data_IF_250866285508
#
_entry.id   IF_250866285508
#
_cell.length_a   1.000
_cell.length_b   1.000
_cell.length_c   1.000
_cell.angle_alpha   90.00
_cell.angle_beta   90.00
_cell.angle_gamma   90.00
#
_symmetry.space_group_name_H-M   'P 1'
#
loop_
_entity.id
_entity.type
_entity.pdbx_description
1 polymer ?
#
# COMPACT_ATOMS: atom_id res chain seq x y z
N UNK A 1 15.84 33.44 6.39
CA UNK A 1 14.85 32.72 6.12
C UNK A 1 14.87 31.27 4.94
N UNK A 2 14.89 30.45 4.91
CA UNK A 2 15.53 29.50 3.81
C UNK A 2 14.18 28.44 4.45
N UNK A 3 12.89 28.57 4.25
CA UNK A 3 12.25 27.49 4.93
C UNK A 3 11.73 26.90 3.00
N UNK A 4 12.76 26.18 2.65
CA UNK A 4 12.19 25.69 1.49
C UNK A 4 11.56 24.25 2.20
N UNK A 5 10.11 23.79 2.18
CA UNK A 5 9.76 22.88 2.62
C UNK A 5 10.46 21.55 1.78
N UNK A 6 10.88 20.95 3.06
CA UNK A 6 11.17 19.84 2.03
C UNK A 6 10.50 18.74 1.31
N UNK A 7 9.06 19.38 1.68
CA UNK A 7 7.68 18.70 0.72
C UNK A 7 7.95 18.68 -0.86
N UNK A 8 7.87 20.03 -1.16
CA UNK A 8 8.21 19.97 -2.75
C UNK A 8 9.01 19.17 -3.41
N UNK A 9 10.79 18.57 -2.52
CA UNK A 9 11.53 17.87 -3.71
C UNK A 9 11.12 16.30 -3.23
N UNK A 10 10.04 15.86 -2.48
CA UNK A 10 9.75 14.68 -2.61
C UNK A 10 7.93 14.25 -3.34
N UNK A 11 7.84 15.48 -4.18
CA UNK A 11 6.48 15.06 -4.81
C UNK A 11 6.97 14.37 -6.06
N UNK A 12 5.97 13.72 -7.06
CA UNK A 12 6.63 12.90 -8.17
C UNK A 12 6.20 13.88 -9.04
N UNK A 13 4.97 14.70 -9.19
CA UNK A 13 4.08 15.28 -9.98
C UNK A 13 3.14 14.20 -10.62
N UNK A 14 3.12 13.33 -9.93
CA UNK A 14 1.99 12.10 -10.85
C UNK A 14 0.96 11.78 -9.91
N UNK A 15 -0.14 10.99 -9.92
CA UNK A 15 -0.84 10.68 -9.85
C UNK A 15 -0.64 9.89 -8.21
N UNK A 16 0.32 9.13 -8.38
CA UNK A 16 0.85 8.42 -7.07
C UNK A 16 1.23 8.91 -5.83
N UNK A 17 1.41 10.48 -6.29
CA UNK A 17 1.36 11.82 -5.17
C UNK A 17 0.09 11.84 -4.14
N UNK A 18 -0.85 10.98 -4.44
CA UNK A 18 -2.02 10.81 -3.63
C UNK A 18 -2.23 9.76 -3.08
N UNK A 19 -1.13 9.10 -3.26
CA UNK A 19 -1.16 7.88 -2.20
C UNK A 19 -0.15 7.53 -1.85
N UNK A 20 0.56 7.55 -0.52
CA UNK A 20 1.67 7.16 -0.39
C UNK A 20 1.97 5.65 0.04
N UNK A 21 3.09 5.20 -0.42
CA UNK A 21 3.23 3.55 -0.74
C UNK A 21 3.90 3.35 0.91
N UNK A 22 4.51 4.17 1.41
CA UNK A 22 5.38 4.05 3.17
C UNK A 22 3.88 3.87 3.97
N UNK A 23 3.04 4.56 3.93
CA UNK A 23 1.87 4.31 5.05
C UNK A 23 1.03 3.13 4.14
N UNK A 24 0.67 3.10 2.97
CA UNK A 24 0.41 1.89 2.57
C UNK A 24 1.35 0.51 3.34
N UNK A 25 2.37 0.48 3.15
CA UNK A 25 2.80 -0.81 3.59
C UNK A 25 3.54 -0.87 5.09
N UNK A 26 2.71 0.06 5.58
CA UNK A 26 2.65 0.50 7.02
C UNK A 26 1.62 -0.05 7.33
N UNK A 27 0.65 0.05 6.82
CA UNK A 27 -0.78 -0.16 7.14
C UNK A 27 -0.44 -2.10 6.71
N UNK A 28 -0.27 -2.53 5.70
CA UNK A 28 -0.58 -3.86 5.34
C UNK A 28 0.49 -4.46 6.64
N UNK A 29 1.36 -4.07 7.18
CA UNK A 29 1.88 -4.60 8.15
C UNK A 29 1.68 -5.14 9.49
N UNK A 30 0.52 -3.68 9.59
CA UNK A 30 -0.31 -3.96 10.89
C UNK A 30 -2.10 -4.52 11.07
N UNK A 31 -2.04 -4.90 9.69
CA UNK A 31 -3.27 -5.49 9.17
C UNK A 31 -3.19 -6.84 9.65
N UNK A 32 -4.51 -7.58 10.55
CA UNK A 32 -4.83 -8.78 10.95
C UNK A 32 -4.75 -9.77 9.55
N UNK A 33 -5.41 -9.33 8.54
CA UNK A 33 -5.98 -9.99 6.87
C UNK A 33 -6.03 -9.11 6.09
N UNK A 34 -5.96 -9.72 4.87
CA UNK A 34 -6.12 -9.03 3.16
C UNK A 34 -7.23 -7.85 3.33
N UNK A 35 -8.50 -8.64 3.76
CA UNK A 35 -9.95 -8.05 3.84
C UNK A 35 -9.83 -6.77 5.07
N UNK A 36 -9.24 -6.21 6.10
CA UNK A 36 -8.84 -5.64 7.22
C UNK A 36 -7.88 -4.88 6.45
N UNK A 37 -7.13 -5.40 6.18
CA UNK A 37 -6.12 -4.03 5.34
C UNK A 37 -6.66 -3.48 4.27
N UNK A 38 -7.62 -4.24 2.97
CA UNK A 38 -8.42 -3.44 1.58
C UNK A 38 -9.57 -2.53 2.77
N UNK A 39 -10.14 -2.99 3.48
CA UNK A 39 -10.89 -1.79 4.67
C UNK A 39 -10.33 -0.82 5.25
N UNK A 40 -9.33 -1.10 5.60
CA UNK A 40 -8.94 0.12 6.72
C UNK A 40 -7.85 1.23 5.57
N UNK A 41 -7.52 1.09 4.40
CA UNK A 41 -6.98 1.13 3.19
C UNK A 41 -8.24 2.33 2.48
N UNK A 42 -9.55 1.93 2.38
CA UNK A 42 -10.92 2.58 2.02
C UNK A 42 -11.28 4.06 2.88
N UNK A 43 -11.04 3.32 4.03
CA UNK A 43 -11.40 4.06 5.55
C UNK A 43 -11.27 5.87 5.14
N UNK A 44 -12.21 6.45 5.13
CA UNK A 44 -11.95 8.47 5.07
C UNK A 44 -11.20 8.46 6.38
N UNK A 45 -10.73 7.84 7.48
CA UNK A 45 -10.13 8.12 8.50
C UNK A 45 -8.64 8.10 9.16
N UNK A 46 -8.37 7.26 7.83
CA UNK A 46 -7.04 6.63 7.67
C UNK A 46 -6.43 7.89 7.23
N UNK A 47 -6.85 8.69 6.16
CA UNK A 47 -6.64 9.50 5.39
C UNK A 47 -5.39 9.11 4.49
N UNK A 48 -5.01 7.45 3.64
CA UNK A 48 -3.90 7.24 3.60
C UNK A 48 -4.41 7.26 1.79
N UNK A 49 -5.63 6.79 1.03
CA UNK A 49 -6.35 6.68 -0.31
C UNK A 49 -6.37 8.15 -0.56
N UNK A 50 -6.36 8.53 -1.43
CA UNK A 50 -6.69 10.16 -1.93
C UNK A 50 -6.70 10.03 -3.50
N UNK A 51 -6.53 8.96 -4.32
CA UNK A 51 -6.64 8.67 -5.37
C UNK A 51 -7.94 9.24 -6.28
N UNK A 52 -8.15 9.85 -7.20
CA UNK A 52 -9.26 9.90 -8.52
C UNK A 52 -8.80 9.91 -9.25
N UNK A 53 -8.49 8.50 -9.59
CA UNK A 53 -7.53 8.51 -11.32
C UNK A 53 -9.30 8.75 -12.82
N UNK A 54 -10.23 8.50 -12.17
CA UNK A 54 -11.68 8.97 -12.92
C UNK A 54 -12.14 10.43 -12.91
N UNK A 55 -11.28 11.17 -12.21
CA UNK A 55 -11.31 12.59 -12.05
C UNK A 55 -12.80 13.06 -11.60
N UNK A 56 -13.42 11.96 -10.81
CA UNK A 56 -15.32 12.53 -10.59
C UNK A 56 -14.89 13.90 -9.11
N UNK A 57 -14.11 13.53 -8.76
CA UNK A 57 -13.71 14.46 -7.61
C UNK A 57 -13.99 13.65 -6.29
N UNK A 58 -13.64 12.53 -6.04
CA UNK A 58 -14.37 11.77 -5.12
C UNK A 58 -12.92 10.81 -5.18
N UNK A 59 -12.67 10.23 -4.15
CA UNK A 59 -11.41 9.49 -3.92
C UNK A 59 -12.22 8.12 -4.53
N UNK A 60 -11.32 7.25 -5.23
CA UNK A 60 -11.47 5.72 -5.92
C UNK A 60 -11.40 4.84 -4.98
N UNK A 61 -12.50 3.67 -4.51
CA UNK A 61 -12.40 2.52 -4.51
C UNK A 61 -10.97 1.89 -4.46
N UNK A 62 -9.77 1.41 -4.07
CA UNK A 62 -8.77 0.45 -4.00
C UNK A 62 -9.32 -1.15 -3.64
N UNK A 63 -9.12 -1.49 -4.79
CA UNK A 63 -9.50 -3.43 -4.48
C UNK A 63 -7.90 -4.06 -4.20
N UNK A 64 -7.97 -4.82 -3.21
CA UNK A 64 -7.00 -5.48 -3.29
C UNK A 64 -7.22 -7.11 -3.97
N UNK A 65 -5.98 -7.27 -4.65
CA UNK A 65 -6.18 -8.71 -5.35
C UNK A 65 -5.23 -9.46 -5.20
N UNK A 66 -5.41 -10.79 -4.59
CA UNK A 66 -3.92 -11.90 -4.22
C UNK A 66 -3.94 -12.71 -4.92
N UNK A 67 -2.64 -12.77 -5.80
CA UNK A 67 -2.11 -14.07 -6.23
C UNK A 67 -0.77 -14.54 -5.21
N UNK A 68 -1.21 -16.21 -5.04
CA UNK A 68 -0.40 -16.78 -4.47
C UNK A 68 0.60 -17.77 -5.77
N UNK A 69 2.08 -17.75 -5.61
CA UNK A 69 2.22 -18.90 -6.03
C UNK A 69 3.96 -19.71 -4.89
N UNK A 70 3.36 -20.64 -4.82
CA UNK A 70 3.72 -21.22 -3.57
C UNK A 70 3.89 -20.76 -2.31
N UNK A 71 5.05 -20.41 -2.02
CA UNK A 71 5.61 -19.23 -0.43
C UNK A 71 5.56 -17.66 -1.27
N UNK A 72 5.22 -17.19 -2.54
CA UNK A 72 4.94 -16.26 -2.41
C UNK A 72 4.26 -15.60 -3.12
N UNK A 73 3.89 -14.43 -2.37
CA UNK A 73 2.07 -13.64 -2.17
C UNK A 73 2.28 -12.26 -2.65
N UNK A 74 1.48 -12.10 -4.04
CA UNK A 74 1.46 -10.94 -4.54
C UNK A 74 0.14 -10.09 -4.52
N UNK A 75 0.09 -8.73 -3.92
CA UNK A 75 -1.59 -8.11 -3.46
C UNK A 75 -1.16 -6.87 -4.49
N UNK A 76 -2.08 -7.10 -5.55
CA UNK A 76 -1.89 -6.22 -6.54
C UNK A 76 -3.50 -5.07 -6.34
N UNK A 77 -3.37 -3.88 -5.80
CA UNK A 77 -4.23 -2.53 -5.82
C UNK A 77 -4.45 -1.98 -6.74
N UNK A 78 -5.70 -2.18 -6.71
CA UNK A 78 -6.58 -2.13 -8.22
C UNK A 78 -7.70 -0.85 -7.94
N UNK A 79 -8.47 -0.08 -9.01
CA UNK A 79 -8.95 1.01 -8.76
C UNK A 79 -9.90 0.44 -10.18
N UNK A 80 -11.07 0.36 -10.47
CA UNK A 80 -12.00 0.64 -11.36
C UNK A 80 -11.96 1.72 -12.08
N UNK A 81 -11.88 2.66 -12.99
CA UNK A 81 -11.58 4.03 -13.18
C UNK A 81 -12.86 3.29 -14.42
N UNK A 82 -13.40 2.68 -15.09
CA UNK A 82 -14.50 2.20 -15.82
C UNK A 82 -15.16 1.17 -15.29
N UNK A 83 -16.64 0.98 -16.31
CA UNK A 83 -16.85 -0.53 -16.58
C UNK A 83 -16.11 -1.40 -17.38
N UNK A 84 -14.83 -1.03 -18.16
CA UNK A 84 -14.25 -1.88 -18.58
C UNK A 84 -13.03 -1.73 -18.50
N UNK A 85 -12.36 -0.81 -17.78
CA UNK A 85 -10.94 -0.76 -17.51
C UNK A 85 -10.50 -0.35 -15.84
N UNK A 86 -9.82 -1.43 -15.45
CA UNK A 86 -9.03 -1.03 -14.05
C UNK A 86 -7.35 -1.01 -14.31
N UNK A 87 -7.31 -0.05 -13.32
CA UNK A 87 -5.78 0.15 -12.93
C UNK A 87 -5.10 -0.31 -12.14
N UNK A 88 -3.65 -1.24 -12.16
CA UNK A 88 -2.97 -1.24 -11.30
C UNK A 88 -2.36 0.15 -10.76
N UNK A 89 -2.43 0.41 -9.51
CA UNK A 89 -1.94 1.51 -8.88
C UNK A 89 -0.47 0.84 -7.86
N UNK A 90 -0.18 0.11 -7.42
CA UNK A 90 1.04 -0.65 -6.42
C UNK A 90 0.64 -1.97 -6.60
N UNK A 91 1.51 -2.65 -6.47
CA UNK A 91 1.73 -4.18 -6.02
C UNK A 91 2.53 -4.48 -4.65
N UNK A 92 2.11 -5.49 -3.73
CA UNK A 92 2.93 -5.91 -2.48
C UNK A 92 3.43 -7.10 -2.79
N UNK A 93 4.70 -6.97 -2.89
CA UNK A 93 5.19 -9.08 -3.01
C UNK A 93 5.91 -8.87 -1.75
N UNK A 94 5.01 -10.39 -0.82
CA UNK A 94 5.77 -11.22 0.28
C UNK A 94 6.46 -12.46 -0.28
N UNK A 95 7.55 -12.75 -0.08
CA UNK A 95 8.60 -13.75 -0.57
C UNK A 95 9.25 -14.53 0.79
N UNK A 96 9.08 -15.62 0.81
CA UNK A 96 10.21 -16.32 1.86
C UNK A 96 11.01 -17.13 0.74
N UNK A 97 11.96 -16.89 0.85
CA UNK A 97 13.23 -17.83 0.37
C UNK A 97 13.37 -19.34 0.85
N UNK A 98 14.37 -19.84 0.49
CA UNK A 98 14.89 -21.18 0.74
C UNK A 98 15.65 -21.19 2.44
N UNK A 99 15.87 -20.26 2.58
CA UNK A 99 16.45 -20.15 4.28
C UNK A 99 15.32 -19.59 5.12
N UNK A 100 13.70 -19.50 4.81
CA UNK A 100 13.11 -18.70 5.48
C UNK A 100 13.26 -17.92 5.51
N UNK A 101 14.00 -17.18 4.91
CA UNK A 101 13.90 -15.66 5.10
C UNK A 101 12.48 -14.85 4.41
N UNK A 102 11.75 -13.65 4.86
CA UNK A 102 10.48 -13.54 4.48
C UNK A 102 11.11 -11.86 4.23
N UNK A 103 11.06 -11.46 2.98
CA UNK A 103 10.94 -10.07 2.41
C UNK A 103 9.72 -9.40 1.88
N UNK A 104 9.31 -8.22 1.85
CA UNK A 104 8.55 -7.60 1.66
C UNK A 104 8.55 -6.01 1.22
N UNK A 105 8.45 -6.05 -0.18
CA UNK A 105 8.38 -4.97 -0.25
C UNK A 105 7.18 -4.33 -1.56
N UNK A 106 6.73 -2.95 -1.48
CA UNK A 106 5.92 -2.09 -3.14
C UNK A 106 6.09 -1.66 -3.79
N UNK A 107 5.84 -1.76 -5.02
CA UNK A 107 6.46 -1.29 -6.42
C UNK A 107 5.03 -0.28 -6.90
N UNK A 108 5.25 0.42 -7.15
CA UNK A 108 4.35 1.78 -7.44
C UNK A 108 4.30 1.09 -9.07
N UNK A 109 2.65 1.21 -10.00
CA UNK A 109 2.89 1.68 -10.79
C UNK A 109 3.72 2.61 -11.67
N UNK A 110 3.82 2.21 -13.02
CA UNK A 110 4.83 3.15 -14.00
C UNK A 110 4.11 4.44 -14.34
N UNK A 111 3.24 4.22 -14.31
CA UNK A 111 2.25 5.78 -15.00
C UNK A 111 1.89 6.83 -14.02
N UNK A 112 1.77 5.78 -12.31
CA UNK A 112 1.21 6.66 -11.41
C UNK A 112 2.47 7.35 -10.41
N UNK A 113 3.68 5.86 -10.25
CA UNK A 113 4.48 6.77 -9.57
C UNK A 113 6.17 7.30 -10.39
N UNK A 114 5.92 6.69 -11.63
CA UNK A 114 7.21 6.59 -12.78
C UNK A 114 8.41 5.08 -12.50
N UNK A 115 8.68 5.27 -13.44
CA UNK A 115 9.53 3.87 -13.40
C UNK A 115 10.56 3.53 -12.16
N UNK A 116 10.85 2.59 -11.98
CA UNK A 116 11.39 1.29 -10.69
C UNK A 116 11.13 2.24 -9.27
N UNK A 117 9.82 2.92 -9.03
CA UNK A 117 9.46 3.57 -7.62
C UNK A 117 9.19 1.90 -6.79
N UNK A 118 10.09 1.62 -6.09
CA UNK A 118 10.01 1.04 -5.01
C UNK A 118 10.17 1.49 -3.81
N UNK A 119 9.45 0.71 -2.58
CA UNK A 119 9.49 0.82 -1.28
C UNK A 119 9.85 -0.71 -0.38
N UNK A 120 10.95 -0.76 -0.01
CA UNK A 120 11.59 -1.72 0.47
C UNK A 120 11.82 -1.47 1.95
N UNK A 121 11.74 -2.20 3.17
CA UNK A 121 11.91 -2.33 3.97
C UNK A 121 13.56 -2.80 3.93
N UNK A 122 14.30 -1.78 4.37
CA UNK A 122 16.07 -1.90 4.08
C UNK A 122 16.77 -1.41 5.70
N UNK A 123 17.40 -2.07 5.56
CA UNK A 123 18.22 -2.25 6.44
C UNK A 123 19.19 -0.84 7.57
N UNK A 124 19.54 -0.10 6.45
CA UNK A 124 20.26 1.22 6.60
C UNK A 124 20.09 2.65 6.27
N UNK A 125 18.84 2.45 5.62
CA UNK A 125 18.60 4.48 5.18
C UNK A 125 17.18 4.65 5.56
N UNK A 126 16.84 5.38 6.03
CA UNK A 126 15.45 6.28 5.95
C UNK A 126 15.14 6.71 4.76
N UNK A 127 13.95 5.68 4.51
CA UNK A 127 13.53 6.26 2.85
C UNK A 127 13.52 7.16 3.02
N UNK A 128 13.39 8.37 1.75
CA UNK A 128 12.84 9.72 1.69
C UNK A 128 11.04 9.06 1.70
N UNK A 129 10.16 9.53 2.00
CA UNK A 129 9.19 9.98 2.74
C UNK A 129 8.33 10.56 1.09
N UNK A 130 7.95 9.89 0.80
CA UNK A 130 6.81 10.89 -0.30
C UNK A 130 5.52 12.00 -0.08
N UNK A 131 5.90 13.15 -0.30
CA UNK A 131 5.03 13.48 0.23
C UNK A 131 2.92 13.23 -0.11
N UNK A 132 2.51 13.40 0.86
CA UNK A 132 0.53 12.91 -0.05
C UNK A 132 0.13 14.43 0.75
N UNK A 133 -0.45 15.30 -0.51
CA UNK A 133 -1.12 16.26 0.13
C UNK A 133 -2.28 15.72 0.85
N UNK A 134 -2.76 14.75 0.67
CA UNK A 134 -3.95 14.19 0.72
C UNK A 134 -4.11 13.33 2.39
N UNK A 135 -2.86 12.82 2.75
CA UNK A 135 -2.94 11.93 3.99
C UNK A 135 -3.12 12.80 5.27
N UNK A 136 -4.36 12.83 5.58
CA UNK A 136 -4.71 12.90 6.99
C UNK A 136 -4.34 12.03 8.42
N UNK A 137 -3.71 11.07 7.95
CA UNK A 137 -3.58 9.87 9.03
C UNK A 137 -2.64 10.44 10.13
N UNK A 138 -1.61 9.74 11.00
CA UNK A 138 -0.33 10.39 11.87
C UNK A 138 0.33 10.86 11.19
N UNK A 139 1.63 11.91 11.84
CA UNK A 139 2.23 12.45 11.01
C UNK A 139 3.75 10.82 10.86
N UNK A 140 3.55 10.46 11.29
CA UNK A 140 4.74 9.85 11.25
C UNK A 140 4.54 7.99 11.05
N UNK A 141 4.98 8.32 9.84
CA UNK A 141 5.01 6.63 8.81
C UNK A 141 6.43 6.34 9.06
N UNK A 142 6.97 5.92 10.02
CA UNK A 142 8.54 5.76 10.21
C UNK A 142 8.67 4.24 9.81
N UNK A 143 8.16 4.36 8.20
CA UNK A 143 9.20 3.14 8.15
C UNK A 143 10.99 2.30 8.60
N UNK A 144 10.89 2.06 10.01
CA UNK A 144 11.99 1.97 11.09
C UNK A 144 12.86 1.36 9.75
N UNK A 145 14.25 1.85 9.49
CA UNK A 145 15.54 1.33 8.87
C UNK A 145 16.73 0.73 10.27
N UNK A 146 15.76 -0.56 10.74
CA UNK A 146 16.72 -1.38 11.40
C UNK A 146 17.63 -2.11 10.79
N UNK A 147 18.53 -2.64 11.70
CA UNK A 147 19.70 -3.00 11.52
C UNK A 147 18.90 -4.73 10.88
N UNK A 148 20.20 -5.15 10.00
CA UNK A 148 19.79 -6.07 8.90
C UNK A 148 18.76 -7.40 10.02
N UNK A 149 19.82 -7.79 11.39
CA UNK A 149 18.65 -9.09 11.76
C UNK A 149 17.06 -8.33 12.47
N UNK A 150 17.40 -7.33 12.77
CA UNK A 150 15.90 -6.51 13.28
C UNK A 150 15.27 -6.31 12.38
N UNK A 151 14.89 -5.72 11.09
CA UNK A 151 14.45 -6.10 10.15
C UNK A 151 13.51 -7.06 9.52
N UNK A 152 14.70 -8.27 9.38
CA UNK A 152 13.92 -9.58 8.91
C UNK A 152 12.95 -10.44 10.68
N UNK A 153 13.71 -9.79 11.61
CA UNK A 153 12.59 -10.18 12.84
C UNK A 153 11.28 -9.35 12.96
N UNK A 154 11.24 -7.90 12.22
CA UNK A 154 9.92 -7.03 12.54
C UNK A 154 9.26 -7.69 11.22
N UNK A 155 9.67 -8.43 10.44
CA UNK A 155 8.94 -8.59 9.29
C UNK A 155 8.09 -9.70 9.08
N UNK A 156 9.03 -10.51 9.99
CA UNK A 156 8.34 -12.01 10.14
C UNK A 156 7.38 -12.18 11.37
N UNK A 157 7.72 -10.76 12.23
CA UNK A 157 6.13 -10.74 13.19
C UNK A 157 5.51 -10.00 12.76
N UNK A 158 5.15 -9.33 11.87
CA UNK A 158 3.89 -8.52 11.22
C UNK A 158 2.51 -9.34 11.04
N UNK A 159 1.91 -9.20 11.82
CA UNK A 159 0.53 -9.97 11.72
C UNK A 159 0.10 -10.20 10.32
N UNK A 160 0.33 -9.75 9.37
CA UNK A 160 -0.26 -10.30 8.18
C UNK A 160 0.51 -10.87 7.77
N UNK A 161 1.57 -10.80 7.50
CA UNK A 161 3.10 -12.01 7.57
C UNK A 161 2.59 -13.37 7.94
N UNK A 162 2.65 -13.09 9.67
CA UNK A 162 2.07 -14.27 10.60
C UNK A 162 0.77 -14.95 10.15
N UNK A 163 -0.12 -14.35 9.41
CA UNK A 163 -1.26 -14.65 8.89
C UNK A 163 -1.54 -15.38 7.49
N UNK A 164 -0.88 -14.74 6.59
CA UNK A 164 -0.83 -15.49 5.10
C UNK A 164 0.56 -16.72 4.82
N UNK A 165 1.01 -16.83 6.19
CA UNK A 165 2.22 -17.89 6.58
C UNK A 165 1.27 -19.01 7.34
N UNK A 166 0.01 -18.67 7.96
CA UNK A 166 -0.83 -19.57 9.24
C UNK A 166 -1.56 -20.78 8.18
N UNK A 167 -1.58 -21.63 8.92
CA UNK A 167 -2.24 -22.47 8.93
C UNK A 167 -4.44 -22.26 8.70
N UNK A 168 -4.34 -21.14 9.11
CA UNK A 168 -5.44 -20.24 9.46
C UNK A 168 -5.79 -19.54 8.28
N UNK A 169 -4.78 -19.51 7.15
CA UNK A 169 -4.69 -18.78 6.03
C UNK A 169 -5.74 -18.84 4.74
N UNK A 170 -6.88 -17.99 4.54
CA UNK A 170 -7.95 -18.36 3.76
C UNK A 170 -7.51 -17.35 2.67
N UNK A 171 -7.14 -17.58 1.39
CA UNK A 171 -7.60 -16.53 0.13
C UNK A 171 -8.76 -15.60 0.10
N UNK A 172 -8.52 -14.17 0.10
CA UNK A 172 -9.50 -13.25 0.13
C UNK A 172 -9.89 -12.58 -1.49
N UNK A 173 -11.16 -12.97 -2.17
CA UNK A 173 -11.11 -12.78 -3.29
C UNK A 173 -12.42 -11.95 -2.89
N UNK A 174 -12.33 -10.41 -3.52
CA UNK A 174 -13.33 -9.18 -3.23
C UNK A 174 -13.99 -9.39 -4.63
N UNK A 175 -15.21 -8.84 -3.77
CA UNK A 175 -16.18 -9.39 -5.42
C UNK A 175 -16.24 -8.05 -5.95
N UNK A 176 -15.87 -6.99 -5.64
CA UNK A 176 -15.91 -5.08 -6.25
C UNK A 176 -15.58 -5.05 -7.25
N UNK A 177 -16.33 -4.31 -8.28
CA UNK A 177 -16.35 -3.92 -9.05
C UNK A 177 -16.71 -2.29 -9.47
N UNK A 178 -16.76 -1.67 -10.51
CA UNK A 178 -17.16 -0.01 -10.81
C UNK A 178 -18.40 0.18 -10.50
N UNK A 179 -18.83 0.98 -9.47
CA UNK A 179 -20.23 1.37 -8.75
C UNK A 179 -20.31 0.32 -7.94
N UNK A 180 -20.04 -0.60 -7.62
CA UNK A 180 -20.19 -1.97 -6.46
C UNK A 180 -19.21 -1.75 -5.74
N UNK A 181 -18.96 -1.41 -4.36
CA UNK A 181 -18.32 -1.09 -3.52
C UNK A 181 -18.77 -1.70 -1.55
N UNK A 182 -18.53 -2.47 -0.99
CA UNK A 182 -18.60 -2.84 0.19
C UNK A 182 -19.68 -1.79 0.81
N UNK A 183 -20.49 -1.92 1.60
CA UNK A 183 -20.97 -0.62 2.25
C UNK A 183 -20.88 0.04 3.47
N UNK A 184 -19.33 -0.23 3.77
CA UNK A 184 -18.36 0.64 4.87
C UNK A 184 -17.69 1.94 3.96
N UNK A 185 -18.07 1.65 2.92
CA UNK A 185 -17.02 2.71 1.76
C UNK A 185 -18.38 3.60 1.41
N UNK A 186 -17.86 4.96 1.63
CA UNK A 186 -18.33 5.85 1.01
C UNK A 186 -17.25 7.23 0.51
N UNK A 187 -17.76 7.16 -0.58
CA UNK A 187 -16.89 7.77 -1.53
C UNK A 187 -16.56 9.05 -0.58
N UNK A 188 -15.89 9.90 -0.58
CA UNK A 188 -15.61 10.81 -0.15
C UNK A 188 -14.95 11.74 -0.71
N UNK A 189 -14.62 13.93 -0.66
CA UNK A 189 -14.18 14.33 -1.95
C UNK A 189 -12.40 14.03 -1.70
N UNK A 190 -12.34 14.17 -2.63
CA UNK A 190 -10.88 14.70 -2.46
C UNK A 190 -10.05 15.92 -1.99
#
# INVERSE_FOLDING_TARGET
>A
AFSQSVADSTLLGLPGDNLDLYAVLDLFQKSKTIEDFEKSLNLEKTGINNMDLDLDKKVDFIKVVTKQEKDDFTFVLQIAVSEKETQDVAVILVSKDEKKKITMQIVGDKDLYGKDYIVELKETSTPAVTANPGYKGPDTVKVVSAPATTTTVIVEQAPIVQYVYSPAYAPYYPPYYYGYYPPYYAAFSV
#
